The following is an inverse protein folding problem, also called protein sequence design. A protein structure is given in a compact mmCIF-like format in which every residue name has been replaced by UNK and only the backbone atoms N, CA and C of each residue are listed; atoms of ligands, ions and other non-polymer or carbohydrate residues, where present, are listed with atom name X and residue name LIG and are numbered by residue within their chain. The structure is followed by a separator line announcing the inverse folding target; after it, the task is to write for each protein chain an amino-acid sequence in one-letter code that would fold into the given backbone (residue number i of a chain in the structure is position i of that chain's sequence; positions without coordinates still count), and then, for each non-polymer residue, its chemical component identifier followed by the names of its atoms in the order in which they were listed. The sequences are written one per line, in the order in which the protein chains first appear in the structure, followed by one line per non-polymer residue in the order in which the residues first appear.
data_IF_183433543175
#
_entry.id   IF_183433543175
#
_cell.length_a   1.000
_cell.length_b   1.000
_cell.length_c   1.000
_cell.angle_alpha   90.00
_cell.angle_beta   90.00
_cell.angle_gamma   90.00
#
_symmetry.space_group_name_H-M   'P 1'
#
loop_
_entity.id
_entity.type
_entity.pdbx_description
1 polymer ?
#
# COMPACT_ATOMS: atom_id res chain seq x y z
N UNK A 1 7.32 2.51 -30.19
CA UNK A 1 7.08 1.71 -28.70
C UNK A 1 6.14 2.74 -28.01
N UNK A 2 5.08 2.22 -27.08
CA UNK A 2 4.92 3.13 -26.34
C UNK A 2 5.74 3.38 -25.30
N UNK A 3 5.45 4.85 -25.18
CA UNK A 3 6.40 5.48 -23.82
C UNK A 3 5.76 5.32 -22.55
N UNK A 4 4.60 4.92 -22.53
CA UNK A 4 3.66 4.50 -21.36
C UNK A 4 4.28 2.83 -20.95
N UNK A 5 5.27 2.34 -20.57
CA UNK A 5 5.59 1.08 -19.95
C UNK A 5 6.93 1.24 -18.72
N UNK A 6 6.63 0.41 -18.02
CA UNK A 6 7.47 0.03 -16.68
C UNK A 6 8.68 0.40 -17.13
N UNK A 7 9.39 -0.06 -18.30
CA UNK A 7 10.62 -0.11 -17.89
C UNK A 7 11.39 1.32 -19.08
N UNK A 8 10.44 1.68 -19.75
CA UNK A 8 10.61 3.22 -19.89
C UNK A 8 10.55 4.56 -18.97
N UNK A 9 9.52 4.17 -17.59
CA UNK A 9 9.13 5.22 -16.62
C UNK A 9 10.23 5.38 -15.54
N UNK A 10 10.82 3.07 -15.91
CA UNK A 10 11.70 3.34 -14.70
C UNK A 10 13.22 3.41 -15.31
N UNK A 11 13.53 3.96 -16.30
CA UNK A 11 14.41 3.85 -17.30
C UNK A 11 14.80 5.76 -16.84
N UNK A 12 13.18 6.50 -16.88
CA UNK A 12 13.31 7.80 -17.22
C UNK A 12 13.31 8.39 -15.57
N UNK A 13 13.46 7.41 -14.30
CA UNK A 13 13.39 8.01 -13.24
C UNK A 13 14.82 7.67 -13.02
N UNK A 14 15.16 6.30 -13.04
CA UNK A 14 17.35 5.96 -12.89
C UNK A 14 17.67 7.36 -13.39
N UNK A 15 17.75 7.05 -14.92
CA UNK A 15 19.00 8.19 -15.63
C UNK A 15 18.46 9.50 -14.81
N UNK A 16 17.93 9.70 -14.10
CA UNK A 16 17.15 11.31 -14.02
C UNK A 16 16.46 11.97 -15.08
N UNK A 17 16.31 11.60 -15.74
CA UNK A 17 15.69 12.15 -16.94
C UNK A 17 14.74 13.48 -16.92
N UNK A 18 14.85 14.33 -16.75
CA UNK A 18 14.12 15.49 -16.07
C UNK A 18 13.13 15.91 -17.57
N UNK A 19 13.60 15.93 -18.31
CA UNK A 19 12.69 16.22 -20.00
C UNK A 19 11.29 15.00 -19.78
N UNK A 20 11.94 13.82 -20.14
CA UNK A 20 10.79 12.74 -20.11
C UNK A 20 9.30 13.01 -19.90
N UNK A 21 9.05 13.53 -18.30
CA UNK A 21 7.42 13.62 -18.35
C UNK A 21 7.26 14.99 -18.47
N UNK A 22 7.51 15.40 -18.96
CA UNK A 22 7.55 16.96 -20.13
C UNK A 22 7.23 16.56 -21.82
N UNK A 23 7.86 15.79 -22.03
CA UNK A 23 7.38 15.09 -23.68
C UNK A 23 6.58 14.33 -23.45
N UNK A 24 5.52 13.96 -22.25
CA UNK A 24 4.30 12.96 -22.39
C UNK A 24 3.40 14.13 -22.41
N UNK A 25 2.28 13.47 -23.35
CA UNK A 25 1.04 14.38 -23.59
C UNK A 25 0.00 14.28 -22.49
N UNK A 26 -0.89 14.64 -22.45
CA UNK A 26 -1.99 15.18 -21.39
C UNK A 26 -2.42 14.20 -20.81
N UNK A 27 -3.03 13.51 -21.98
CA UNK A 27 -3.25 12.07 -21.89
C UNK A 27 -2.60 11.05 -21.00
N UNK A 28 -1.32 10.77 -21.52
CA UNK A 28 -0.36 9.98 -20.75
C UNK A 28 -0.37 10.59 -20.02
N UNK A 29 0.11 11.92 -19.01
CA UNK A 29 0.15 11.59 -18.12
C UNK A 29 -1.29 11.94 -17.15
N UNK A 30 -2.07 11.55 -17.46
CA UNK A 30 -3.15 11.23 -16.71
C UNK A 30 -3.09 10.09 -16.17
N UNK A 31 -2.71 8.89 -17.47
CA UNK A 31 -2.70 7.16 -17.43
C UNK A 31 -1.42 6.59 -16.32
N UNK A 32 -0.02 7.87 -16.07
CA UNK A 32 0.75 7.25 -15.34
C UNK A 32 0.72 7.18 -13.87
N UNK A 33 0.57 5.99 -13.72
CA UNK A 33 0.65 5.42 -11.93
C UNK A 33 1.41 5.67 -11.11
N UNK A 34 1.26 7.04 -10.51
CA UNK A 34 2.75 7.89 -9.91
C UNK A 34 2.59 6.61 -8.64
N UNK A 35 1.63 6.35 -8.06
CA UNK A 35 1.72 5.08 -6.57
C UNK A 35 2.65 4.03 -7.40
N UNK A 36 2.35 3.20 -8.49
CA UNK A 36 2.69 2.15 -9.00
C UNK A 36 4.46 2.06 -9.29
N UNK A 37 4.83 3.50 -9.63
CA UNK A 37 6.25 3.96 -10.11
C UNK A 37 6.81 4.47 -8.55
N UNK A 38 6.33 4.39 -7.56
CA UNK A 38 6.92 4.88 -6.22
C UNK A 38 7.04 3.33 -6.13
N UNK A 39 6.26 2.54 -5.73
CA UNK A 39 6.35 0.96 -5.42
C UNK A 39 7.54 0.12 -6.25
N UNK A 40 7.92 0.58 -7.58
CA UNK A 40 8.85 0.03 -8.25
C UNK A 40 10.36 0.94 -7.66
N UNK A 41 10.04 2.44 -7.45
CA UNK A 41 11.11 2.89 -7.03
C UNK A 41 12.03 2.25 -5.25
N UNK A 42 10.81 1.67 -4.89
CA UNK A 42 11.14 0.96 -3.31
C UNK A 42 11.90 -0.41 -3.52
N UNK A 43 12.31 -0.61 -4.83
CA UNK A 43 12.97 -1.97 -4.51
C UNK A 43 13.98 -2.07 -5.82
N UNK A 44 14.95 -2.56 -5.88
CA UNK A 44 15.87 -2.74 -6.70
C UNK A 44 16.31 -4.15 -6.41
N UNK A 45 16.61 -4.74 -7.70
CA UNK A 45 17.41 -6.61 -8.05
C UNK A 45 18.82 -6.31 -7.70
N UNK A 46 19.38 -5.46 -7.69
CA UNK A 46 21.03 -5.41 -7.77
C UNK A 46 21.16 -5.41 -5.62
N UNK A 47 21.63 -5.94 -5.26
CA UNK A 47 21.81 -6.17 -3.77
C UNK A 47 22.37 -5.17 -3.13
N UNK A 48 23.32 -4.25 -3.91
CA UNK A 48 24.13 -3.07 -3.77
C UNK A 48 23.56 -1.54 -3.37
N UNK A 49 22.07 -1.70 -4.03
CA UNK A 49 21.35 -0.92 -4.29
C UNK A 49 19.83 -1.27 -3.43
N UNK A 50 19.28 -1.97 -2.45
CA UNK A 50 17.96 -2.55 -2.10
C UNK A 50 17.88 -1.35 -1.12
N UNK A 51 19.33 -0.99 -0.40
CA UNK A 51 19.09 -0.18 1.19
C UNK A 51 19.00 1.38 0.42
N UNK A 52 19.52 1.74 -0.48
CA UNK A 52 19.11 2.85 -1.38
C UNK A 52 18.01 3.13 -1.63
N UNK A 53 17.73 2.27 -2.56
CA UNK A 53 16.32 2.58 -3.15
C UNK A 53 14.92 2.97 -2.08
N UNK A 54 15.19 1.55 -1.00
CA UNK A 54 14.26 1.36 -0.10
C UNK A 54 14.22 2.91 0.53
N UNK A 55 15.93 3.21 1.50
CA UNK A 55 15.31 4.54 2.34
C UNK A 55 15.26 4.91 1.86
N UNK A 56 15.99 5.99 0.54
CA UNK A 56 15.38 7.20 -0.23
C UNK A 56 14.05 7.30 -0.70
N UNK A 57 13.71 6.15 -1.00
CA UNK A 57 12.24 6.47 -1.55
C UNK A 57 11.32 6.66 -0.39
N UNK A 58 11.60 6.17 0.84
CA UNK A 58 10.70 6.33 1.82
C UNK A 58 10.98 8.05 2.12
N UNK A 59 12.30 8.50 2.54
CA UNK A 59 12.32 9.65 2.99
C UNK A 59 11.98 10.78 1.93
N UNK A 60 12.47 10.86 1.25
CA UNK A 60 11.81 11.64 -0.32
C UNK A 60 10.43 11.61 -1.05
N UNK A 61 10.48 10.21 -1.36
CA UNK A 61 8.87 10.32 -1.80
C UNK A 61 7.62 9.99 -0.85
N UNK A 62 7.84 9.04 -0.08
CA UNK A 62 6.73 8.31 0.67
C UNK A 62 5.84 8.89 2.09
N UNK A 63 6.83 9.96 2.68
CA UNK A 63 6.78 10.62 3.68
C UNK A 63 5.44 11.71 3.29
N UNK A 64 5.53 12.13 2.17
CA UNK A 64 4.87 13.63 1.70
C UNK A 64 4.09 12.94 0.60
N UNK A 65 4.14 11.75 -0.08
CA UNK A 65 3.28 11.25 -0.86
C UNK A 65 2.13 11.60 -0.88
N UNK A 66 1.03 11.55 -0.24
CA UNK A 66 -0.47 12.51 -0.09
C UNK A 66 -0.63 13.29 -0.21
N UNK A 67 0.68 14.44 0.35
CA UNK A 67 0.46 15.48 0.43
C UNK A 67 0.70 16.61 -1.04
N UNK A 68 1.18 15.87 -1.56
CA UNK A 68 2.11 16.19 -3.42
C UNK A 68 0.68 15.57 -4.28
N UNK A 69 -0.26 15.00 -3.83
CA UNK A 69 -0.94 14.45 -4.91
C UNK A 69 -1.79 15.07 -6.19
N UNK A 70 -1.78 16.77 -6.04
CA UNK A 70 -1.92 17.87 -6.97
C UNK A 70 -0.63 17.97 -7.71
N UNK A 71 0.70 17.02 -7.38
CA UNK A 71 1.71 18.04 -8.21
C UNK A 71 2.63 16.58 -8.48
N UNK A 72 2.09 15.54 -9.63
CA UNK A 72 2.37 14.35 -10.12
C UNK A 72 4.15 14.74 -10.54
N UNK A 73 3.94 15.65 -11.46
CA UNK A 73 5.36 16.13 -12.05
C UNK A 73 6.28 16.28 -10.66
N UNK A 74 5.67 16.68 -9.80
CA UNK A 74 6.70 17.04 -8.67
C UNK A 74 7.26 15.24 -7.48
N UNK A 75 6.25 14.63 -7.88
CA UNK A 75 6.47 13.18 -7.39
C UNK A 75 6.98 12.16 -7.88
N UNK A 76 7.04 12.62 -9.67
CA UNK A 76 8.27 11.77 -10.41
C UNK A 76 9.38 12.56 -10.38
N UNK A 77 9.52 13.77 -10.42
CA UNK A 77 11.01 14.30 -10.13
C UNK A 77 11.93 13.77 -8.69
N UNK A 78 10.80 13.64 -7.32
CA UNK A 78 11.12 12.85 -6.27
C UNK A 78 11.60 11.60 -6.60
N UNK A 79 10.68 10.63 -7.11
CA UNK A 79 11.52 9.75 -7.56
C UNK A 79 13.10 9.80 -8.23
N UNK A 80 13.13 10.23 -9.28
CA UNK A 80 14.53 10.53 -9.75
C UNK A 80 15.59 11.30 -8.84
N UNK A 81 15.32 11.71 -7.81
CA UNK A 81 16.07 12.37 -6.94
C UNK A 81 16.92 10.64 -6.66
N UNK A 82 15.90 9.68 -6.16
CA UNK A 82 16.33 8.21 -5.43
C UNK A 82 17.45 7.60 -7.10
N UNK A 83 17.01 7.65 -8.44
CA UNK A 83 17.55 7.40 -8.90
C UNK A 83 19.36 7.32 -8.96
N UNK A 84 20.05 6.62 -9.76
CA UNK A 84 21.79 6.43 -9.64
C UNK A 84 21.90 7.05 -10.54
N UNK A 85 21.45 7.46 -11.84
CA UNK A 85 22.20 7.89 -12.89
C UNK A 85 22.31 6.76 -13.89
N UNK A 86 22.08 5.65 -13.41
CA UNK A 86 22.41 4.34 -14.58
C UNK A 86 20.94 3.30 -14.06
N UNK A 87 20.28 2.62 -15.04
CA UNK A 87 19.50 2.02 -14.83
C UNK A 87 19.40 0.76 -14.39
N UNK A 88 18.29 0.53 -13.45
CA UNK A 88 18.45 -0.99 -12.36
C UNK A 88 17.20 -1.59 -12.74
N UNK A 89 16.83 -3.25 -12.92
CA UNK A 89 16.08 -3.80 -12.36
C UNK A 89 15.52 -3.48 -11.21
N UNK A 90 13.75 -3.19 -11.40
CA UNK A 90 13.42 -2.86 -10.17
C UNK A 90 12.10 -4.30 -9.93
N UNK A 91 12.23 -5.21 -9.59
CA UNK A 91 11.33 -6.22 -8.76
C UNK A 91 9.65 -5.57 -8.95
N UNK A 92 9.09 -6.17 -9.08
CA UNK A 92 7.42 -5.41 -8.21
C UNK A 92 7.35 -6.10 -7.47
N UNK A 93 7.01 -5.69 -6.37
CA UNK A 93 6.67 -6.07 -4.89
C UNK A 93 5.03 -5.79 -4.75
N UNK A 94 4.05 -6.80 -5.11
CA UNK A 94 2.64 -6.70 -4.75
C UNK A 94 2.58 -5.89 -3.35
N UNK A 95 1.47 -4.90 -3.13
CA UNK A 95 0.93 -4.53 -2.37
C UNK A 95 0.65 -5.49 -1.32
N UNK A 96 0.91 -5.59 0.09
CA UNK A 96 -0.05 -6.45 1.22
C UNK A 96 -1.53 -6.78 0.98
N UNK A 97 -2.39 -8.14 0.73
CA UNK A 97 -3.43 -8.16 0.39
C UNK A 97 -3.85 -7.39 1.71
N UNK A 98 -5.26 -6.65 1.82
CA UNK A 98 -6.27 -6.47 3.04
C UNK A 98 -6.06 -7.72 3.83
N UNK A 99 -6.31 -7.95 4.84
CA UNK A 99 -6.67 -9.21 5.71
C UNK A 99 -8.11 -9.42 5.27
N UNK A 100 -8.53 -10.86 5.47
CA UNK A 100 -10.11 -10.84 5.34
C UNK A 100 -10.48 -10.54 6.51
N UNK A 101 -10.98 -9.81 6.74
CA UNK A 101 -11.63 -10.03 8.38
C UNK A 101 -12.68 -10.68 8.33
N UNK A 102 -12.58 -11.30 9.77
CA UNK A 102 -13.39 -12.78 9.98
C UNK A 102 -15.04 -11.92 10.51
N UNK A 103 -16.06 -13.27 10.31
CA UNK A 103 -17.04 -12.45 10.95
C UNK A 103 -17.13 -11.84 12.19
N UNK A 104 -16.55 -12.05 12.98
CA UNK A 104 -16.35 -11.77 14.54
C UNK A 104 -15.82 -10.50 14.56
N UNK A 105 -15.06 -10.16 13.89
CA UNK A 105 -13.95 -9.38 13.77
C UNK A 105 -15.35 -8.07 13.54
N UNK A 106 -15.98 -8.06 12.30
CA UNK A 106 -16.40 -6.73 11.43
C UNK A 106 -17.41 -6.93 12.45
N UNK A 107 -18.24 -7.38 13.04
CA UNK A 107 -19.15 -7.37 14.42
C UNK A 107 -18.81 -6.56 15.57
N UNK A 108 -17.00 -6.60 16.02
CA UNK A 108 -16.59 -6.61 17.16
C UNK A 108 -16.44 -4.84 16.57
N UNK A 109 -15.75 -4.38 15.43
CA UNK A 109 -15.83 -3.16 14.73
C UNK A 109 -17.18 -2.20 15.10
N UNK A 110 -18.27 -2.74 14.47
CA UNK A 110 -19.64 -2.37 14.38
C UNK A 110 -20.32 -2.22 15.77
N UNK A 111 -19.95 -3.04 16.78
CA UNK A 111 -20.18 -3.01 18.09
C UNK A 111 -19.38 -1.55 18.87
N UNK A 112 -18.21 -2.13 18.55
CA UNK A 112 -17.04 -1.47 19.59
C UNK A 112 -16.36 -0.34 18.62
N UNK A 113 -16.74 0.49 18.01
CA UNK A 113 -16.29 1.40 16.58
C UNK A 113 -15.42 2.82 17.69
N UNK A 114 -15.18 2.73 18.67
CA UNK A 114 -14.07 3.66 19.34
C UNK A 114 -12.70 2.62 19.50
N UNK A 115 -12.88 1.50 19.39
CA UNK A 115 -11.37 0.31 19.00
C UNK A 115 -10.84 0.68 17.48
N UNK A 116 -9.26 0.53 17.94
CA UNK A 116 -8.61 0.77 16.92
C UNK A 116 -8.36 -0.35 16.29
N UNK A 117 -7.83 -1.27 15.11
CA UNK A 117 -7.68 -2.12 14.39
C UNK A 117 -6.92 -3.18 15.39
N UNK A 118 -5.69 -2.74 16.31
CA UNK A 118 -4.66 -3.23 17.06
C UNK A 118 -5.65 -3.67 18.22
N UNK A 119 -6.40 -2.62 18.46
CA UNK A 119 -7.27 -2.85 19.94
C UNK A 119 -8.39 -4.14 19.71
N UNK A 120 -9.14 -4.20 18.67
CA UNK A 120 -9.75 -4.75 18.06
C UNK A 120 -9.11 -6.44 17.91
N UNK A 121 -7.92 -6.81 16.99
CA UNK A 121 -7.03 -7.89 16.88
C UNK A 121 -6.52 -8.24 18.85
N UNK A 122 -6.31 -7.36 19.64
CA UNK A 122 -6.51 -7.80 21.08
C UNK A 122 -7.76 -8.08 22.04
N UNK A 123 -8.48 -7.63 22.08
CA UNK A 123 -10.02 -7.86 21.99
C UNK A 123 -10.35 -9.57 21.91
N UNK A 124 -10.29 -9.63 20.26
CA UNK A 124 -10.35 -10.73 19.75
C UNK A 124 -9.57 -12.33 20.02
N UNK A 125 -8.18 -11.98 20.01
CA UNK A 125 -7.36 -12.85 20.68
C UNK A 125 -7.19 -13.46 22.26
N UNK A 126 -8.21 -12.41 22.70
CA UNK A 126 -7.78 -12.17 24.57
C UNK A 126 -9.08 -13.08 24.81
N UNK A 127 -10.10 -13.38 23.86
CA UNK A 127 -11.49 -13.94 24.05
C UNK A 127 -11.39 -15.84 23.93
N UNK A 128 -12.02 -16.69 24.32
CA UNK A 128 -11.80 -17.50 23.75
C UNK A 128 -13.76 -18.25 22.85
N UNK A 129 -13.72 -18.97 22.80
CA UNK A 129 -14.63 -19.40 21.79
C UNK A 129 -16.09 -19.12 22.95
N UNK A 130 -15.94 -19.47 24.39
CA UNK A 130 -16.95 -19.78 25.00
C UNK A 130 -17.18 -18.21 25.50
N UNK A 131 -16.26 -17.74 25.76
CA UNK A 131 -16.75 -16.23 25.99
C UNK A 131 -16.95 -15.09 25.06
N UNK A 132 -16.93 -15.84 23.58
CA UNK A 132 -17.83 -14.51 22.64
C UNK A 132 -19.22 -15.51 22.64
N UNK A 133 -19.52 -16.95 22.62
CA UNK A 133 -20.92 -17.19 22.93
C UNK A 133 -21.82 -16.78 23.93
N UNK A 134 -21.37 -16.22 25.09
CA UNK A 134 -22.00 -15.32 26.24
C UNK A 134 -21.69 -14.02 25.51
N UNK A 135 -20.99 -13.55 25.14
CA UNK A 135 -21.14 -11.88 24.58
C UNK A 135 -21.98 -11.89 23.76
N UNK A 136 -22.42 -12.73 22.86
CA UNK A 136 -23.30 -12.67 21.86
C UNK A 136 -24.28 -13.05 22.31
N UNK A 137 -24.74 -13.95 23.35
CA UNK A 137 -25.90 -14.26 24.14
C UNK A 137 -26.75 -12.80 24.92
N UNK A 138 -25.72 -12.22 25.63
CA UNK A 138 -25.54 -10.53 26.40
C UNK A 138 -26.29 -9.90 25.64
N UNK A 139 -25.65 -9.47 24.17
CA UNK A 139 -26.23 -8.80 22.90
C UNK A 139 -27.70 -9.69 22.03
N UNK A 140 -28.12 -10.44 22.96
CA UNK A 140 -29.66 -11.14 22.69
C UNK A 140 -29.80 -11.80 21.55
N UNK A 141 -28.31 -12.26 21.01
CA UNK A 141 -28.18 -13.10 19.89
C UNK A 141 -29.20 -14.66 19.86
N UNK A 142 -29.71 -15.03 19.14
CA UNK A 142 -30.06 -16.50 18.57
C UNK A 142 -28.83 -17.26 18.64
N UNK A 143 -28.80 -18.67 18.92
CA UNK A 143 -27.43 -20.22 18.50
C UNK A 143 -27.56 -19.96 17.01
N UNK A 144 -28.63 -19.64 16.00
CA UNK A 144 -28.36 -19.78 15.00
C UNK A 144 -27.28 -18.64 14.21
N UNK A 145 -27.62 -17.46 14.83
CA UNK A 145 -26.42 -16.26 14.64
C UNK A 145 -25.32 -16.85 14.99
N UNK A 146 -25.20 -17.01 16.56
CA UNK A 146 -23.58 -17.21 17.00
C UNK A 146 -23.34 -18.23 16.32
N UNK A 147 -23.79 -19.26 15.79
CA UNK A 147 -23.02 -20.29 14.85
C UNK A 147 -22.56 -19.68 13.64
N UNK A 148 -23.18 -18.77 13.16
CA UNK A 148 -23.03 -17.98 12.05
C UNK A 148 -21.50 -17.39 11.82
N UNK A 149 -21.84 -16.47 13.04
CA UNK A 149 -20.71 -15.74 13.38
C UNK A 149 -19.18 -16.72 13.48
N UNK A 150 -19.25 -17.33 14.15
CA UNK A 150 -18.25 -18.33 14.61
C UNK A 150 -17.91 -19.30 13.68
N UNK A 151 -18.68 -19.28 12.59
CA UNK A 151 -18.39 -20.19 11.36
C UNK A 151 -16.74 -19.44 10.54
N UNK A 152 -16.02 -20.11 10.34
CA UNK A 152 -14.34 -20.05 9.77
C UNK A 152 -14.99 -19.67 8.54
#
# INVERSE_FOLDING_TARGET
MSKLNIKEEMRAIDTKDRGWYDSLTSDEKTKLGIWLLMRYTSSAGDRQFIKHYLEWTNEVVNVHFNKLRKHPQLQFQLMQLVGLGKTTFHPWIAPGKAMKQSKVQKWVIENYSHLNDDEVEIFISTKTKYDFIELFEEHGMNKKQIKELLKK
#
